data_IF_347597254950
#
_entry.id   IF_347597254950
#
_cell.length_a   1.000
_cell.length_b   1.000
_cell.length_c   1.000
_cell.angle_alpha   90.00
_cell.angle_beta   90.00
_cell.angle_gamma   90.00
#
_symmetry.space_group_name_H-M   'P 1'
#
loop_
_entity.id
_entity.type
_entity.pdbx_description
1 polymer ?
#
# COMPACT_ATOMS: atom_id res chain seq x y z
N UNK A 1 6.77 -16.13 6.70
CA UNK A 1 6.98 -15.35 6.32
C UNK A 1 7.24 -14.00 5.53
N UNK A 2 7.08 -13.75 4.43
CA UNK A 2 8.12 -13.33 3.24
C UNK A 2 7.31 -11.43 3.34
N UNK A 3 8.08 -10.72 3.26
CA UNK A 3 7.50 -9.29 3.12
C UNK A 3 7.89 -8.25 1.83
N UNK A 4 6.72 -8.27 0.69
CA UNK A 4 7.42 -7.13 -0.11
C UNK A 4 7.91 -5.55 0.49
N UNK A 5 8.75 -5.25 -0.08
CA UNK A 5 9.13 -4.36 0.55
C UNK A 5 8.91 -2.84 -0.49
N UNK A 6 8.14 -1.71 -0.25
CA UNK A 6 8.00 -1.15 -1.05
C UNK A 6 8.29 0.62 -0.90
N UNK A 7 8.68 0.95 -1.51
CA UNK A 7 8.61 2.95 -1.23
C UNK A 7 7.73 3.72 -2.05
N UNK A 8 6.74 4.36 -1.95
CA UNK A 8 5.60 4.83 -1.72
C UNK A 8 5.68 6.46 -2.36
N UNK A 9 5.19 7.11 -3.01
CA UNK A 9 4.61 8.32 -3.12
C UNK A 9 3.81 8.85 -2.02
N UNK A 10 4.43 10.04 -0.59
CA UNK A 10 3.57 10.53 0.09
C UNK A 10 1.96 10.49 0.12
N UNK A 11 1.35 11.00 -0.95
CA UNK A 11 0.09 10.89 -1.47
C UNK A 11 -0.62 9.73 -1.21
N UNK A 12 0.34 8.54 -1.84
CA UNK A 12 -0.50 6.92 -2.02
C UNK A 12 0.04 6.27 -0.67
N UNK A 13 0.77 6.69 0.03
CA UNK A 13 1.08 5.96 1.25
C UNK A 13 0.04 6.68 2.27
N UNK A 14 0.04 7.88 2.25
CA UNK A 14 -1.26 8.13 3.06
C UNK A 14 -2.79 7.62 3.03
N UNK A 15 -3.03 7.61 1.64
CA UNK A 15 -4.79 7.35 1.13
C UNK A 15 -4.78 5.76 1.43
N UNK A 16 -3.46 4.89 1.53
CA UNK A 16 -3.48 3.53 1.99
C UNK A 16 -3.28 3.18 3.82
N UNK A 17 -2.52 4.15 4.02
CA UNK A 17 -2.85 4.55 5.77
C UNK A 17 -4.62 5.24 5.90
N UNK A 18 -5.31 5.69 5.26
CA UNK A 18 -6.35 6.06 5.71
C UNK A 18 -7.00 4.97 5.38
N UNK A 19 -6.87 4.46 4.94
CA UNK A 19 -7.68 2.88 4.14
C UNK A 19 -8.55 3.53 3.29
N UNK A 20 -8.64 4.86 2.78
CA UNK A 20 -9.07 5.18 1.02
C UNK A 20 -8.52 4.18 -0.41
N UNK A 21 -7.29 3.84 -0.18
CA UNK A 21 -6.96 2.98 -0.88
C UNK A 21 -6.25 1.51 -0.53
N UNK A 22 -7.07 0.50 -1.48
CA UNK A 22 -6.65 -0.73 -0.56
C UNK A 22 -6.11 -1.43 -1.81
N UNK A 23 -5.46 -0.85 -2.91
CA UNK A 23 -4.76 -1.77 -3.92
C UNK A 23 -3.81 -0.72 -4.53
N UNK A 24 -2.65 -1.61 -4.67
CA UNK A 24 -1.32 -0.67 -5.20
C UNK A 24 -1.05 -1.37 -6.81
N UNK A 25 -0.54 -0.71 -7.59
CA UNK A 25 -0.01 -0.57 -8.89
C UNK A 25 1.08 -0.45 -9.23
N UNK A 26 1.48 -2.00 -10.43
CA UNK A 26 2.97 -1.55 -10.56
C UNK A 26 3.12 -2.10 -12.53
N UNK A 27 3.35 -1.37 -13.48
CA UNK A 27 3.74 -1.69 -14.48
C UNK A 27 3.88 -3.30 -14.44
N UNK A 28 3.17 -3.68 -15.73
CA UNK A 28 3.49 -4.85 -16.04
C UNK A 28 4.92 -4.99 -16.82
N UNK A 29 6.08 -5.47 -16.19
CA UNK A 29 7.60 -5.47 -16.44
C UNK A 29 8.40 -6.86 -16.15
N UNK A 30 9.08 -7.22 -16.78
CA UNK A 30 9.82 -8.48 -15.95
C UNK A 30 10.28 -8.71 -14.54
N UNK A 31 11.14 -7.30 -14.34
CA UNK A 31 11.30 -7.20 -12.71
C UNK A 31 10.33 -7.30 -12.02
N UNK A 32 9.17 -7.17 -12.27
CA UNK A 32 7.86 -6.89 -11.49
C UNK A 32 7.59 -8.53 -11.18
N UNK A 33 7.55 -9.09 -12.51
CA UNK A 33 7.00 -10.49 -13.06
C UNK A 33 7.95 -11.41 -11.83
N UNK A 34 9.10 -11.47 -12.10
CA UNK A 34 9.85 -12.04 -11.27
C UNK A 34 9.94 -11.86 -9.52
N UNK A 35 9.60 -10.67 -9.38
CA UNK A 35 9.20 -10.38 -7.90
C UNK A 35 7.96 -10.76 -7.32
N UNK A 36 6.33 -10.46 -8.12
CA UNK A 36 5.45 -10.88 -7.49
C UNK A 36 5.15 -12.32 -8.17
N UNK A 37 5.72 -13.12 -8.68
CA UNK A 37 5.68 -14.60 -8.28
C UNK A 37 5.84 -15.33 -7.64
N UNK A 38 6.41 -14.67 -6.40
CA UNK A 38 6.55 -14.68 -5.28
C UNK A 38 5.30 -14.79 -4.00
N UNK A 39 5.22 -16.20 -3.59
CA UNK A 39 4.02 -15.87 -2.20
C UNK A 39 4.54 -14.42 -1.11
N UNK A 40 3.57 -13.48 -1.23
CA UNK A 40 3.70 -13.19 -0.25
C UNK A 40 2.77 -12.64 0.79
N UNK A 41 3.09 -12.76 2.50
CA UNK A 41 1.85 -12.44 3.28
C UNK A 41 1.87 -11.35 3.39
N UNK A 42 2.69 -10.53 3.45
CA UNK A 42 2.45 -8.97 3.73
C UNK A 42 3.37 -8.07 3.15
N UNK A 43 2.79 -6.89 2.70
CA UNK A 43 3.47 -5.84 2.51
C UNK A 43 3.79 -4.77 3.10
N UNK A 44 5.21 -3.89 3.46
CA UNK A 44 5.85 -2.77 3.90
C UNK A 44 5.95 -1.84 2.86
N UNK A 45 5.02 -0.69 2.89
CA UNK A 45 5.45 0.61 2.42
C UNK A 45 6.19 1.45 3.61
N UNK A 46 7.36 2.08 2.55
CA UNK A 46 7.70 3.11 3.14
C UNK A 46 7.88 4.75 2.42
N UNK A 47 7.90 5.85 3.30
CA UNK A 47 8.00 7.09 2.54
C UNK A 47 9.08 7.55 2.69
N UNK A 48 10.18 7.08 1.51
CA UNK A 48 11.16 7.92 1.82
C UNK A 48 12.37 6.51 2.07
N UNK A 49 13.69 6.85 1.91
CA UNK A 49 14.64 6.22 1.88
C UNK A 49 15.61 5.82 3.26
N UNK A 50 15.37 6.54 4.41
CA UNK A 50 15.79 6.79 5.38
C UNK A 50 15.73 5.39 6.38
N UNK A 51 16.46 5.32 7.43
CA UNK A 51 16.20 4.67 8.76
C UNK A 51 14.65 4.99 9.74
N UNK A 52 14.76 6.29 9.58
CA UNK A 52 13.52 6.87 10.63
C UNK A 52 12.45 7.39 9.70
N UNK A 53 11.92 6.49 8.21
CA UNK A 53 11.04 6.83 7.70
C UNK A 53 9.65 6.84 7.98
N UNK A 54 8.42 7.75 7.80
CA UNK A 54 7.39 6.50 8.06
C UNK A 54 6.95 5.39 7.02
N UNK A 55 6.42 4.15 7.68
CA UNK A 55 6.74 3.02 7.26
C UNK A 55 5.24 2.27 8.03
N UNK A 56 4.64 1.51 7.00
CA UNK A 56 3.72 0.67 7.56
C UNK A 56 3.20 -0.48 7.18
N UNK A 57 2.94 -2.15 7.78
CA UNK A 57 3.25 -3.51 7.08
C UNK A 57 1.85 -3.21 7.31
N UNK A 58 1.09 -4.03 5.90
CA UNK A 58 -0.31 -4.49 6.11
C UNK A 58 -0.39 -5.91 5.13
N UNK A 59 -1.15 -6.96 5.64
CA UNK A 59 -2.08 -7.71 5.03
C UNK A 59 -1.92 -7.96 3.82
N UNK A 60 -1.37 -8.35 3.01
CA UNK A 60 -1.10 -8.69 1.17
C UNK A 60 -2.28 -10.05 1.13
N UNK A 61 -3.49 -9.15 0.53
CA UNK A 61 -4.37 -10.35 -0.62
C UNK A 61 -4.08 -11.03 -1.83
N UNK A 62 -3.27 -10.62 -1.81
CA UNK A 62 -3.07 -11.42 -3.70
C UNK A 62 -2.26 -10.12 -4.47
N UNK A 63 -2.04 -10.80 -6.01
CA UNK A 63 -1.75 -10.11 -6.90
C UNK A 63 -2.78 -10.81 -7.98
N UNK A 64 -3.28 -9.40 -8.52
CA UNK A 64 -3.68 -10.09 -10.34
C UNK A 64 -3.43 -8.96 -11.29
N UNK A 65 -3.25 -9.65 -12.83
CA UNK A 65 -3.24 -8.36 -13.46
C UNK A 65 -4.75 -7.70 -13.81
N UNK A 66 -4.74 -6.55 -14.40
CA UNK A 66 -5.77 -6.40 -15.20
C UNK A 66 -5.86 -4.57 -14.96
N UNK A 67 -6.78 -3.69 -15.65
CA UNK A 67 -7.17 -2.33 -14.95
C UNK A 67 -7.09 -2.22 -13.82
N UNK A 68 -6.08 -1.06 -13.35
CA UNK A 68 -6.47 -0.44 -12.18
C UNK A 68 -7.21 0.72 -12.11
N UNK A 69 -7.24 1.67 -11.15
CA UNK A 69 -7.85 2.80 -10.81
C UNK A 69 -7.02 4.00 -11.25
N UNK A 70 -7.71 4.96 -12.04
CA UNK A 70 -6.74 6.26 -12.46
C UNK A 70 -6.70 7.33 -11.48
N UNK A 71 -7.49 7.35 -10.68
CA UNK A 71 -7.87 7.69 -9.36
C UNK A 71 -6.77 7.58 -8.07
N UNK A 72 -6.41 6.42 -8.63
CA UNK A 72 -5.52 6.12 -7.33
C UNK A 72 -3.98 5.79 -7.78
N UNK A 73 -3.88 6.64 -9.22
CA UNK A 73 -2.58 6.44 -10.22
C UNK A 73 -2.17 5.25 -10.56
N UNK A 74 -3.20 4.41 -11.39
CA UNK A 74 -3.29 3.26 -12.14
C UNK A 74 -3.10 3.91 -13.50
N UNK A 75 -1.70 3.31 -14.44
CA UNK A 75 -1.93 3.60 -15.72
C UNK A 75 -3.35 3.58 -16.62
N UNK A 76 -3.27 3.34 -17.74
CA UNK A 76 -4.50 3.08 -18.72
C UNK A 76 -4.35 1.79 -18.88
N UNK A 77 -3.34 1.33 -19.26
CA UNK A 77 -2.92 -0.05 -19.50
C UNK A 77 -3.16 -1.50 -18.53
N UNK A 78 -2.76 -2.22 -18.94
CA UNK A 78 -3.49 -3.51 -17.72
C UNK A 78 -1.51 -3.38 -16.22
N UNK A 79 -1.87 -3.81 -15.50
CA UNK A 79 -0.89 -3.65 -14.22
C UNK A 79 -1.33 -4.58 -13.80
N UNK A 80 0.28 -4.86 -12.60
CA UNK A 80 -0.25 -5.60 -11.55
C UNK A 80 -0.35 -4.89 -10.18
N UNK A 81 -1.69 -5.72 -9.48
CA UNK A 81 -2.46 -4.65 -8.80
C UNK A 81 -2.39 -5.46 -7.91
N UNK A 82 -1.80 -5.69 -6.54
CA UNK A 82 -1.04 -5.69 -5.11
C UNK A 82 -2.89 -5.33 -4.36
N UNK A 83 -3.45 -6.17 -3.73
CA UNK A 83 -4.80 -6.30 -2.88
C UNK A 83 -3.91 -5.97 -1.36
N UNK A 84 -4.65 -5.03 -0.89
CA UNK A 84 -4.10 -4.49 0.17
C UNK A 84 -5.11 -4.82 1.57
N UNK A 85 -4.98 -5.26 2.87
CA UNK A 85 -5.47 -6.29 3.62
C UNK A 85 -5.45 -5.11 4.92
N UNK A 86 -5.43 -5.77 6.01
CA UNK A 86 -5.58 -5.06 7.40
C UNK A 86 -3.78 -4.29 7.56
N UNK A 87 -4.10 -3.28 8.11
CA UNK A 87 -2.82 -2.51 8.48
C UNK A 87 -2.95 -3.86 10.20
N UNK A 88 -1.77 -3.96 10.15
CA UNK A 88 -0.65 -4.53 10.78
C UNK A 88 0.47 -3.90 11.56
N UNK A 89 1.52 -3.12 11.39
CA UNK A 89 2.01 -2.91 12.03
C UNK A 89 2.53 -1.22 11.64
N UNK A 90 2.73 -0.31 12.11
CA UNK A 90 3.24 1.44 11.87
C UNK A 90 4.29 1.94 12.70
N UNK A 91 4.98 2.61 12.11
CA UNK A 91 6.30 2.75 12.44
C UNK A 91 6.65 4.26 12.06
N UNK A 92 7.13 5.09 12.87
CA UNK A 92 7.48 7.00 12.81
C UNK A 92 6.30 7.01 11.67
N UNK A 93 4.99 7.32 11.92
CA UNK A 93 3.65 7.70 11.19
C UNK A 93 3.87 9.07 11.83
N UNK A 94 3.46 9.74 11.04
CA UNK A 94 3.20 11.24 11.84
C UNK A 94 2.10 11.48 12.52
N UNK A 95 2.07 12.10 13.35
CA UNK A 95 0.84 12.36 14.66
C UNK A 95 -0.49 13.39 13.97
N UNK A 96 -0.33 13.93 12.82
CA UNK A 96 -1.36 14.39 12.02
C UNK A 96 -2.46 13.06 11.29
N UNK A 97 -1.27 12.54 10.56
CA UNK A 97 -1.97 11.31 9.98
C UNK A 97 -2.77 10.52 10.99
N UNK A 98 -2.18 9.64 12.04
CA UNK A 98 -2.87 9.29 13.02
C UNK A 98 -4.26 9.74 13.45
N UNK A 99 -3.96 10.77 13.92
CA UNK A 99 -5.47 11.67 14.31
C UNK A 99 -6.37 11.47 13.37
N UNK A 100 -5.90 11.60 11.89
CA UNK A 100 -6.92 11.55 10.80
C UNK A 100 -7.60 10.32 10.67
N UNK A 101 -6.78 9.08 10.58
CA UNK A 101 -7.02 7.89 10.49
C UNK A 101 -8.17 7.45 11.62
N UNK A 102 -8.14 8.10 12.93
CA UNK A 102 -8.57 8.00 13.50
C UNK A 102 -10.33 8.62 14.00
N UNK A 103 -9.99 9.74 13.70
CA UNK A 103 -11.30 10.68 13.01
C UNK A 103 -12.05 10.12 11.79
N UNK A 104 -11.66 9.48 11.07
CA UNK A 104 -12.45 8.71 9.68
C UNK A 104 -12.86 7.05 10.16
N UNK A 105 -12.14 6.69 10.92
CA UNK A 105 -12.82 5.36 12.19
C UNK A 105 -14.36 5.66 12.58
N UNK A 106 -14.26 6.39 13.11
CA UNK A 106 -15.19 6.81 14.04
C UNK A 106 -16.65 7.76 13.60
N UNK A 107 -16.40 7.46 12.54
CA UNK A 107 -17.31 8.04 11.30
C UNK A 107 -18.39 6.88 10.64
N UNK A 108 -17.54 5.92 10.59
CA UNK A 108 -18.09 4.45 9.70
C UNK A 108 -19.02 3.67 11.10
N UNK A 109 -18.81 3.81 12.24
CA UNK A 109 -19.35 3.68 13.84
C UNK A 109 -21.10 3.95 13.72
N UNK A 110 -21.43 5.41 13.09
CA UNK A 110 -22.67 5.57 12.28
C UNK A 110 -23.68 5.13 11.84
#
# INVERSE_FOLDING_TARGET
MRTLQLTLKRQWFEMIYLGIKTEEYREIKAFWEVRLSKEYERVEFRNGYGHHVPAMTLNMKGVRKGQGKPEHGAPVEDVFIISLGELLDENNIPDELKQKRLGLKQHQKQ
#
